data_IF_326341750008
#
_entry.id   IF_326341750008
#
_cell.length_a   1.000
_cell.length_b   1.000
_cell.length_c   1.000
_cell.angle_alpha   90.00
_cell.angle_beta   90.00
_cell.angle_gamma   90.00
#
_symmetry.space_group_name_H-M   'P 1'
#
loop_
_entity.id
_entity.type
_entity.pdbx_description
1 polymer ?
#
# COMPACT_ATOMS: atom_id res chain seq x y z
N UNK A 1 3.59 8.38 6.28
CA UNK A 1 4.65 7.30 6.69
C UNK A 1 6.24 7.89 7.00
N UNK A 2 6.43 8.57 6.02
CA UNK A 2 8.12 9.33 5.71
C UNK A 2 8.63 9.61 7.10
N UNK A 3 7.56 10.72 7.59
CA UNK A 3 8.37 11.54 8.98
C UNK A 3 8.40 10.23 10.23
N UNK A 4 8.53 9.02 10.20
CA UNK A 4 8.58 8.20 11.46
C UNK A 4 9.40 7.00 11.08
N UNK A 5 10.09 6.90 9.47
CA UNK A 5 10.97 6.40 9.28
C UNK A 5 12.36 6.63 10.01
N UNK A 6 12.60 5.43 10.77
CA UNK A 6 14.16 5.14 11.18
C UNK A 6 14.05 5.89 12.53
N UNK A 7 12.86 6.32 12.96
CA UNK A 7 12.47 6.43 14.66
C UNK A 7 12.18 5.36 15.29
N UNK A 8 11.99 5.58 16.91
CA UNK A 8 11.29 3.84 17.55
C UNK A 8 10.09 3.94 17.41
N UNK A 9 9.51 4.78 16.60
CA UNK A 9 7.82 4.51 16.32
C UNK A 9 7.62 4.10 15.04
N UNK A 10 8.99 3.58 13.96
CA UNK A 10 8.49 2.95 12.35
C UNK A 10 8.47 1.72 13.64
N UNK A 11 7.67 0.65 12.39
CA UNK A 11 7.37 -0.85 12.68
C UNK A 11 8.07 -1.98 12.70
N UNK A 12 8.32 -3.11 13.51
CA UNK A 12 9.81 -3.74 13.55
C UNK A 12 9.47 -4.14 12.34
N UNK A 13 11.03 -5.16 11.59
CA UNK A 13 10.75 -5.85 10.44
C UNK A 13 9.76 -7.20 10.81
N UNK A 14 9.00 -7.85 11.70
CA UNK A 14 8.41 -8.41 12.19
C UNK A 14 7.22 -8.09 11.71
N UNK A 15 6.84 -7.05 11.76
CA UNK A 15 5.40 -6.43 11.61
C UNK A 15 5.25 -5.91 10.13
N UNK A 16 6.28 -6.59 8.82
CA UNK A 16 6.20 -6.14 8.02
C UNK A 16 6.08 -7.07 7.35
N UNK A 17 6.72 -8.48 7.83
CA UNK A 17 6.65 -10.13 7.57
C UNK A 17 5.35 -10.20 6.92
N UNK A 18 4.89 -10.96 5.69
CA UNK A 18 3.80 -11.58 5.35
C UNK A 18 2.44 -10.78 5.39
N UNK A 19 2.85 -9.20 5.14
CA UNK A 19 1.59 -7.91 5.59
C UNK A 19 1.66 -7.69 4.11
N UNK A 20 0.18 -7.73 3.84
CA UNK A 20 -0.44 -6.55 2.98
C UNK A 20 -0.46 -5.01 3.10
N UNK A 21 0.30 -4.69 2.32
CA UNK A 21 0.51 -3.08 2.25
C UNK A 21 -0.64 -2.36 1.68
N UNK A 22 -0.74 -0.83 2.54
CA UNK A 22 -1.58 -0.25 2.20
C UNK A 22 -1.17 1.14 1.80
N UNK A 23 -1.30 1.85 1.05
CA UNK A 23 -0.78 3.00 0.49
C UNK A 23 -1.95 4.37 0.30
N UNK A 24 -1.53 5.38 0.44
CA UNK A 24 -2.94 6.52 -0.01
C UNK A 24 -1.96 8.00 -0.32
N UNK A 25 -2.31 8.59 -0.85
CA UNK A 25 -1.87 9.50 -1.09
C UNK A 25 -2.78 10.80 -0.77
N UNK A 26 -2.06 12.26 0.36
CA UNK A 26 -3.23 12.64 0.97
C UNK A 26 -4.07 14.47 -0.41
N UNK A 27 -4.64 14.66 -0.18
CA UNK A 27 -5.11 16.48 -0.83
C UNK A 27 -3.74 17.03 -1.40
N UNK A 28 -2.80 17.02 -0.67
CA UNK A 28 -1.57 17.73 -1.26
C UNK A 28 -1.33 16.96 -2.49
N UNK A 29 -1.40 16.16 -2.75
CA UNK A 29 -1.70 15.27 -3.98
C UNK A 29 0.35 15.31 -4.74
N UNK A 30 1.25 14.80 -4.17
CA UNK A 30 2.73 14.79 -4.24
C UNK A 30 2.53 14.45 -5.60
N UNK A 31 4.31 14.73 -6.14
CA UNK A 31 4.26 14.67 -7.41
C UNK A 31 4.69 13.37 -7.69
N UNK A 32 4.41 12.67 -8.97
CA UNK A 32 4.60 10.98 -9.22
C UNK A 32 6.67 10.75 -8.86
N UNK A 33 6.67 11.23 -8.26
CA UNK A 33 8.40 11.62 -8.45
C UNK A 33 9.00 11.13 -7.00
N UNK A 34 7.96 11.63 -6.23
CA UNK A 34 7.93 11.29 -4.72
C UNK A 34 7.43 10.04 -4.26
N UNK A 35 6.37 9.37 -4.56
CA UNK A 35 6.02 8.83 -4.35
C UNK A 35 6.59 7.16 -5.07
N UNK A 36 7.04 7.48 -6.17
CA UNK A 36 8.44 6.23 -6.49
C UNK A 36 9.44 6.37 -5.53
N UNK A 37 10.27 7.60 -5.13
CA UNK A 37 11.07 7.77 -4.19
C UNK A 37 10.78 6.86 -2.61
N UNK A 38 9.75 7.01 -2.46
CA UNK A 38 9.38 6.56 -1.26
C UNK A 38 9.43 5.23 -1.48
N UNK A 39 8.50 4.57 -2.38
CA UNK A 39 8.40 3.33 -2.36
C UNK A 39 9.74 3.02 -2.63
N UNK A 40 10.73 2.87 -3.46
CA UNK A 40 12.37 2.43 -3.41
C UNK A 40 13.07 2.45 -2.43
N UNK A 41 12.41 3.29 -1.25
CA UNK A 41 12.91 3.32 -0.04
C UNK A 41 12.24 2.20 0.83
N UNK A 42 11.13 1.65 1.04
CA UNK A 42 10.60 0.72 1.09
C UNK A 42 11.22 -0.93 0.88
N UNK A 43 11.36 -0.62 -0.56
CA UNK A 43 12.11 -1.65 -1.16
C UNK A 43 13.69 -1.96 -0.49
N UNK A 44 14.72 -0.72 -0.29
CA UNK A 44 15.63 -0.80 0.29
C UNK A 44 15.75 -1.11 2.08
N UNK A 45 14.44 -0.81 2.46
CA UNK A 45 13.97 -1.43 4.21
C UNK A 45 13.58 -2.90 3.87
N UNK A 46 13.40 -3.44 2.70
CA UNK A 46 13.09 -4.86 2.40
C UNK A 46 11.81 -5.07 2.87
N UNK A 47 11.05 -4.47 3.20
CA UNK A 47 9.50 -4.17 3.33
C UNK A 47 8.69 -4.64 2.48
N UNK A 48 9.17 -3.94 1.42
CA UNK A 48 8.38 -4.61 0.01
C UNK A 48 8.47 -6.12 -0.55
N UNK A 49 9.86 -6.75 -0.24
CA UNK A 49 9.89 -8.16 -0.36
C UNK A 49 9.51 -8.84 1.11
N UNK A 50 9.17 -8.29 2.05
CA UNK A 50 8.71 -8.99 3.19
C UNK A 50 7.17 -9.36 2.63
N UNK A 51 6.52 -8.26 2.09
CA UNK A 51 4.89 -8.11 1.89
C UNK A 51 4.58 -9.58 0.84
N UNK A 52 2.99 -9.70 1.25
CA UNK A 52 2.24 -10.71 0.50
C UNK A 52 1.28 -9.79 -0.72
N UNK A 53 0.78 -8.75 -0.56
CA UNK A 53 0.64 -7.79 -2.00
C UNK A 53 0.37 -6.31 -0.93
N UNK A 54 -0.07 -5.14 -2.41
CA UNK A 54 0.12 -3.93 -1.87
C UNK A 54 -1.44 -3.35 -2.37
N UNK A 55 -2.38 -2.77 -1.79
CA UNK A 55 -3.16 -1.97 -1.70
C UNK A 55 -2.98 -0.59 -1.83
N UNK A 56 -3.67 0.09 -2.94
CA UNK A 56 -3.61 1.54 -3.23
C UNK A 56 -5.03 2.11 -3.22
N UNK A 57 -4.93 3.13 -2.37
CA UNK A 57 -6.25 3.73 -2.41
C UNK A 57 -6.11 5.12 -3.53
N UNK A 58 -7.39 5.21 -3.81
CA UNK A 58 -7.32 5.98 -5.45
C UNK A 58 -7.04 7.55 -4.61
N UNK A 59 -6.17 8.28 -5.50
CA UNK A 59 -6.20 9.63 -4.95
C UNK A 59 -7.08 10.62 -5.06
N UNK A 60 -6.94 11.63 -3.98
CA UNK A 60 -7.50 12.92 -4.43
C UNK A 60 -8.15 13.22 -5.71
N UNK A 61 -9.83 12.88 -5.88
CA UNK A 61 -9.90 13.96 -6.94
C UNK A 61 -9.29 13.25 -8.36
N UNK A 62 -9.02 12.39 -8.13
CA UNK A 62 -7.85 11.32 -9.44
C UNK A 62 -6.98 11.91 -10.02
N UNK A 63 -6.02 12.57 -9.37
CA UNK A 63 -4.81 13.29 -9.78
C UNK A 63 -3.92 12.43 -9.65
N UNK A 64 -3.02 12.38 -10.38
CA UNK A 64 -1.99 11.47 -11.24
C UNK A 64 -2.65 10.10 -10.98
N UNK A 65 -3.78 9.36 -11.47
CA UNK A 65 -4.24 8.02 -10.64
C UNK A 65 -3.24 7.07 -11.67
N UNK A 66 -3.12 6.96 -12.70
CA UNK A 66 -2.70 6.44 -14.12
C UNK A 66 -0.86 6.41 -13.83
N UNK A 67 0.07 7.88 -13.24
CA UNK A 67 1.12 8.16 -13.15
C UNK A 67 1.88 7.39 -11.33
N UNK A 68 0.54 7.10 -10.66
CA UNK A 68 1.08 6.62 -9.74
C UNK A 68 0.77 5.20 -9.88
N UNK A 69 0.19 4.50 -10.38
CA UNK A 69 0.38 3.41 -11.45
C UNK A 69 1.09 2.47 -12.33
N UNK A 70 1.86 3.78 -12.70
CA UNK A 70 2.90 3.10 -13.38
C UNK A 70 3.99 3.28 -12.67
N UNK A 71 4.29 4.28 -11.56
CA UNK A 71 5.83 4.53 -10.70
C UNK A 71 5.72 3.36 -9.95
N UNK A 72 4.67 2.85 -9.49
CA UNK A 72 4.57 1.70 -8.69
C UNK A 72 5.03 0.28 -9.20
N UNK A 73 4.52 -0.07 -10.40
CA UNK A 73 4.72 -0.83 -11.70
C UNK A 73 6.05 -1.01 -11.80
N UNK A 74 7.04 0.57 -11.96
CA UNK A 74 8.12 0.34 -12.34
C UNK A 74 9.16 0.04 -10.98
N UNK A 75 9.08 0.19 -10.21
CA UNK A 75 9.65 -0.03 -8.76
C UNK A 75 9.26 -1.45 -8.74
N UNK A 76 7.96 -2.01 -8.40
CA UNK A 76 8.63 -3.59 -7.74
C UNK A 76 9.14 -4.62 -9.54
N UNK A 77 8.96 -3.88 -10.83
CA UNK A 77 9.86 -4.37 -11.98
C UNK A 77 11.18 -4.56 -11.67
N UNK A 78 12.07 -2.84 -11.20
CA UNK A 78 12.99 -2.45 -10.84
C UNK A 78 13.64 -3.69 -9.60
N UNK A 79 12.85 -4.33 -8.65
CA UNK A 79 12.99 -5.01 -7.38
C UNK A 79 12.70 -6.57 -7.63
N UNK A 80 12.19 -7.07 -9.04
CA UNK A 80 11.99 -8.06 -9.15
C UNK A 80 10.39 -8.77 -8.89
N UNK A 81 9.90 -7.95 -8.36
CA UNK A 81 8.29 -7.89 -7.74
C UNK A 81 7.25 -7.84 -8.75
N UNK A 82 7.33 -8.42 -10.20
CA UNK A 82 6.39 -8.62 -10.55
C UNK A 82 5.44 -9.18 -10.81
N UNK A 83 5.25 -10.55 -9.89
CA UNK A 83 4.49 -11.59 -9.65
C UNK A 83 3.64 -10.84 -8.03
N UNK A 84 3.70 -9.76 -7.47
CA UNK A 84 3.21 -9.46 -5.98
C UNK A 84 1.70 -8.44 -6.49
N UNK A 85 0.89 -9.32 -6.07
CA UNK A 85 -0.50 -8.99 -6.01
C UNK A 85 -0.63 -7.35 -5.93
N UNK A 86 -1.15 -6.41 -6.42
CA UNK A 86 -1.78 -5.70 -6.20
C UNK A 86 -3.01 -4.86 -6.67
N UNK A 87 -3.73 -4.12 -5.83
CA UNK A 87 -4.91 -3.46 -6.01
C UNK A 87 -4.78 -2.19 -6.07
N UNK A 88 -4.73 -1.50 -7.18
CA UNK A 88 -5.19 -0.27 -7.21
C UNK A 88 -6.44 0.56 -7.31
N UNK A 89 -6.22 1.78 -6.76
CA UNK A 89 -7.73 2.91 -6.76
C UNK A 89 -8.57 2.13 -5.93
N UNK A 90 -8.55 1.42 -4.85
CA UNK A 90 -9.31 1.21 -3.89
C UNK A 90 -10.45 2.47 -3.16
N UNK A 91 -11.27 2.29 -2.38
CA UNK A 91 -12.10 2.96 -1.74
C UNK A 91 -11.74 3.65 -0.54
N UNK A 92 -10.75 4.00 0.03
CA UNK A 92 -9.94 4.31 0.99
C UNK A 92 -8.87 5.97 0.76
N UNK A 93 -8.98 6.45 1.87
CA UNK A 93 -7.83 7.37 1.93
C UNK A 93 -8.65 8.61 1.78
N UNK A 94 -8.33 9.70 1.24
CA UNK A 94 -8.36 10.96 0.97
C UNK A 94 -9.96 11.33 0.01
N UNK A 95 -10.61 10.17 -0.33
CA UNK A 95 -11.65 10.57 -1.37
C UNK A 95 -13.15 10.10 -0.32
N UNK A 96 -14.37 10.08 -1.14
CA UNK A 96 -15.61 9.39 -0.60
C UNK A 96 -16.76 9.08 -2.02
N UNK A 97 -17.04 7.81 -1.12
CA UNK A 97 -16.95 7.04 0.21
C UNK A 97 -15.55 6.49 0.36
N UNK A 98 -15.53 6.13 1.89
CA UNK A 98 -14.56 5.08 2.05
C UNK A 98 -14.68 3.80 3.18
N UNK A 99 -13.86 2.65 3.02
CA UNK A 99 -14.44 1.30 3.73
C UNK A 99 -13.31 1.87 4.58
N UNK A 100 -13.01 1.04 5.89
CA UNK A 100 -12.22 1.11 7.03
C UNK A 100 -11.47 0.00 6.65
N UNK A 101 -10.22 -0.18 7.06
CA UNK A 101 -8.87 -0.52 7.20
C UNK A 101 -8.71 -1.32 8.66
N UNK A 102 -8.95 -2.03 9.74
CA UNK A 102 -8.56 -2.16 10.55
C UNK A 102 -6.91 -3.08 10.59
N UNK A 103 -6.01 -2.11 11.61
CA UNK A 103 -4.76 -2.04 11.58
C UNK A 103 -4.65 -3.92 11.88
N UNK A 104 -3.32 -4.68 11.23
CA UNK A 104 -3.05 -6.00 11.71
C UNK A 104 -4.10 -7.10 11.45
N UNK A 105 -5.31 -6.99 11.13
CA UNK A 105 -6.01 -8.10 10.85
C UNK A 105 -5.85 -8.68 9.09
N UNK A 106 -6.13 -10.40 9.70
CA UNK A 106 -6.10 -11.03 8.99
C UNK A 106 -6.85 -10.53 7.72
N UNK A 107 -6.20 -10.49 6.01
CA UNK A 107 -6.78 -10.01 4.99
C UNK A 107 -6.52 -10.97 4.06
N UNK A 108 -7.15 -10.95 2.68
CA UNK A 108 -7.15 -11.61 1.57
C UNK A 108 -7.18 -11.02 0.31
N UNK A 109 -6.11 -11.30 -0.76
CA UNK A 109 -5.98 -10.67 -1.88
C UNK A 109 -6.51 -11.87 -3.09
N UNK A 110 -7.55 -11.55 -3.85
CA UNK A 110 -7.26 -13.19 -5.04
C UNK A 110 -7.51 -12.33 -6.25
N UNK A 111 -6.79 -12.85 -6.99
CA UNK A 111 -6.30 -12.34 -7.84
C UNK A 111 -7.21 -12.57 -9.40
N UNK A 112 -7.78 -14.03 -8.80
CA UNK A 112 -8.54 -15.03 -10.03
C UNK A 112 -9.85 -13.84 -9.91
N UNK A 113 -10.34 -14.43 -8.56
CA UNK A 113 -11.97 -13.37 -8.55
C UNK A 113 -12.23 -12.39 -8.22
N UNK A 114 -10.99 -11.24 -8.31
CA UNK A 114 -10.75 -9.93 -8.25
C UNK A 114 -11.28 -9.27 -6.76
N UNK A 115 -11.05 -9.99 -5.87
CA UNK A 115 -11.62 -9.81 -4.38
C UNK A 115 -10.76 -9.26 -3.85
N UNK A 116 -11.10 -8.53 -3.08
CA UNK A 116 -10.35 -8.29 -1.28
C UNK A 116 -11.29 -8.53 -0.59
N UNK A 117 -11.03 -9.22 0.79
CA UNK A 117 -11.68 -9.34 2.15
C UNK A 117 -10.74 -9.19 3.26
N UNK A 118 -11.55 -8.88 4.31
CA UNK A 118 -11.04 -8.93 5.47
C UNK A 118 -12.07 -10.34 6.39
N UNK A 119 -10.59 -11.10 6.64
CA UNK A 119 -10.83 -12.66 7.16
C UNK A 119 -11.33 -12.52 8.86
N UNK A 120 -11.56 -11.65 9.92
CA UNK A 120 -11.47 -11.07 11.06
C UNK A 120 -11.98 -10.05 10.94
N UNK A 121 -13.10 -10.12 12.60
CA UNK A 121 -13.61 -8.89 13.04
C UNK A 121 -12.76 -7.56 13.16
N UNK A 122 -12.97 -6.22 12.69
CA UNK A 122 -11.50 -5.06 13.12
C UNK A 122 -11.94 -4.95 15.04
N UNK A 123 -13.32 -5.72 15.50
CA UNK A 123 -13.41 -5.30 16.46
C UNK A 123 -14.03 -6.95 17.40
N UNK A 124 -13.42 -6.65 19.04
CA UNK A 124 -14.62 -7.89 19.84
C UNK A 124 -15.99 -7.53 20.40
N UNK A 125 -16.66 -8.54 20.45
CA UNK A 125 -17.84 -8.09 20.83
C UNK A 125 -18.17 -7.69 22.49
#
# INVERSE_FOLDING_TARGET
>A
LESLKGTAFWPSPEQWADAILFFETSEIRPEPDYFRWWLRNYAQQGILHAAKGILLGRPDNNAYAQEYNTELRKVLAEEGLTELPVITEMDFGHTSPVFTLPYGVLAEIDCVTRTFSLLESGVQA
#
